data_IF_539368073912
#
_entry.id   IF_539368073912
#
_cell.length_a   1.000
_cell.length_b   1.000
_cell.length_c   1.000
_cell.angle_alpha   90.00
_cell.angle_beta   90.00
_cell.angle_gamma   90.00
#
_symmetry.space_group_name_H-M   'P 1'
#
loop_
_entity.id
_entity.type
_entity.pdbx_description
1 polymer ?
#
# COMPACT_ATOMS: atom_id res chain seq x y z
N UNK A 1 -2.68 -46.09 -33.98
CA UNK A 1 -3.58 -45.48 -32.95
C UNK A 1 -2.18 -44.48 -32.71
N UNK A 2 -2.50 -43.38 -32.72
CA UNK A 2 -1.37 -42.60 -32.31
C UNK A 2 -1.62 -42.02 -30.70
N UNK A 3 -0.67 -41.69 -30.06
CA UNK A 3 0.10 -41.30 -28.92
C UNK A 3 -0.43 -39.89 -28.67
N UNK A 4 -1.90 -39.48 -27.53
CA UNK A 4 -1.81 -38.40 -27.56
C UNK A 4 -2.07 -38.83 -25.50
N UNK A 5 -0.49 -38.90 -25.13
CA UNK A 5 0.03 -38.92 -24.21
C UNK A 5 0.92 -37.40 -24.03
N UNK A 6 -0.10 -36.23 -23.58
CA UNK A 6 0.35 -35.13 -23.46
C UNK A 6 1.76 -35.61 -22.58
N UNK A 7 2.71 -34.70 -23.07
CA UNK A 7 3.89 -35.30 -22.25
C UNK A 7 4.09 -34.39 -20.76
N UNK A 8 3.76 -35.64 -20.17
CA UNK A 8 3.03 -34.95 -18.24
C UNK A 8 4.53 -34.25 -17.88
N UNK A 9 5.83 -34.01 -18.47
CA UNK A 9 7.28 -33.76 -17.81
C UNK A 9 6.91 -32.00 -18.44
N UNK A 10 6.31 -31.85 -19.70
CA UNK A 10 6.37 -30.65 -20.42
C UNK A 10 5.10 -29.95 -19.60
N UNK A 11 4.16 -30.54 -19.29
CA UNK A 11 2.83 -29.54 -18.96
C UNK A 11 3.32 -29.35 -17.35
N UNK A 12 4.07 -30.09 -16.40
CA UNK A 12 4.74 -30.19 -14.88
C UNK A 12 5.89 -28.83 -15.11
N UNK A 13 6.35 -28.72 -15.92
CA UNK A 13 7.59 -27.80 -16.43
C UNK A 13 6.63 -26.65 -16.54
N UNK A 14 5.77 -26.18 -17.78
CA UNK A 14 4.95 -25.13 -17.23
C UNK A 14 4.14 -24.87 -16.20
N UNK A 15 3.73 -25.77 -15.51
CA UNK A 15 2.95 -25.06 -14.33
C UNK A 15 3.59 -24.68 -13.70
N UNK A 16 4.98 -25.44 -13.06
CA UNK A 16 6.07 -24.93 -12.09
C UNK A 16 6.69 -23.36 -12.59
N UNK A 17 6.85 -22.86 -13.86
CA UNK A 17 7.22 -21.77 -14.33
C UNK A 17 6.23 -20.84 -14.04
N UNK A 18 5.07 -21.15 -14.32
CA UNK A 18 3.54 -20.07 -14.42
C UNK A 18 3.68 -20.22 -12.28
N UNK A 19 3.54 -20.81 -11.87
CA UNK A 19 3.58 -20.61 -10.44
C UNK A 19 4.98 -19.78 -9.90
N UNK A 20 6.26 -19.86 -10.29
CA UNK A 20 7.34 -19.18 -10.27
C UNK A 20 7.19 -17.99 -11.00
N UNK A 21 6.64 -17.04 -12.27
CA UNK A 21 6.38 -16.23 -12.68
C UNK A 21 5.44 -15.58 -11.96
N UNK A 22 4.21 -15.94 -10.97
CA UNK A 22 3.22 -15.46 -10.38
C UNK A 22 4.51 -14.84 -8.94
N UNK A 23 5.20 -15.74 -9.05
CA UNK A 23 5.62 -15.18 -6.88
C UNK A 23 6.53 -14.35 -7.36
N UNK A 24 7.69 -14.11 -8.77
CA UNK A 24 8.19 -13.12 -8.72
C UNK A 24 7.43 -12.03 -9.11
N UNK A 25 6.10 -11.74 -9.65
CA UNK A 25 5.30 -10.94 -9.91
C UNK A 25 4.86 -10.08 -8.49
N UNK A 26 4.45 -11.48 -7.76
CA UNK A 26 3.79 -10.94 -6.13
C UNK A 26 4.93 -10.12 -5.36
N UNK A 27 6.49 -10.90 -5.56
CA UNK A 27 7.71 -9.63 -4.76
C UNK A 27 7.86 -9.04 -5.27
N UNK A 28 7.47 -8.41 -6.81
CA UNK A 28 7.81 -6.97 -7.71
C UNK A 28 6.73 -5.94 -6.79
N UNK A 29 5.50 -6.71 -6.98
CA UNK A 29 4.15 -5.96 -6.76
C UNK A 29 4.38 -5.42 -5.04
N UNK A 30 4.99 -5.86 -4.27
CA UNK A 30 5.84 -5.44 -2.84
C UNK A 30 6.54 -4.38 -3.15
N UNK A 31 7.73 -4.69 -3.68
CA UNK A 31 8.60 -4.25 -3.67
C UNK A 31 8.00 -2.22 -4.47
N UNK A 32 6.96 -2.46 -5.18
CA UNK A 32 6.46 -1.54 -6.07
C UNK A 32 5.82 -0.53 -5.11
N UNK A 33 5.13 -0.98 -3.95
CA UNK A 33 3.95 -0.82 -3.55
C UNK A 33 4.87 0.11 -2.13
N UNK A 34 5.88 -0.28 -1.87
CA UNK A 34 7.06 -0.36 -0.98
C UNK A 34 7.31 1.26 -1.35
N UNK A 35 8.15 1.24 -2.85
CA UNK A 35 8.66 2.45 -3.88
C UNK A 35 7.82 3.78 -3.85
N UNK A 36 6.95 3.29 -3.95
CA UNK A 36 5.19 4.10 -4.07
C UNK A 36 5.47 4.54 -2.98
N UNK A 37 5.34 4.63 -1.81
CA UNK A 37 5.88 5.16 -0.32
C UNK A 37 6.55 6.21 -0.15
N UNK A 38 7.94 6.24 -1.03
CA UNK A 38 8.97 7.11 -0.89
C UNK A 38 8.72 8.42 -2.14
N UNK A 39 7.87 8.20 -2.77
CA UNK A 39 8.08 8.71 -4.04
C UNK A 39 6.93 9.69 -4.74
N UNK A 40 6.05 10.69 -4.25
CA UNK A 40 4.59 10.93 -4.67
C UNK A 40 4.29 11.79 -5.27
N UNK A 41 5.56 11.91 -6.47
CA UNK A 41 4.97 13.15 -7.68
C UNK A 41 4.48 12.09 -9.05
N UNK A 42 5.12 10.77 -9.05
CA UNK A 42 5.13 9.86 -10.54
C UNK A 42 4.42 8.90 -10.00
N UNK A 43 3.32 8.24 -9.47
CA UNK A 43 3.02 7.20 -8.39
C UNK A 43 1.76 7.05 -9.66
N UNK A 44 1.11 7.53 -9.69
CA UNK A 44 -0.48 7.39 -10.49
C UNK A 44 -0.28 6.91 -11.75
N UNK A 45 0.85 7.32 -12.85
CA UNK A 45 1.14 6.62 -14.23
C UNK A 45 1.48 4.99 -13.68
N UNK A 46 2.28 4.84 -12.94
CA UNK A 46 2.75 3.13 -12.31
C UNK A 46 1.72 2.17 -11.85
N UNK A 47 0.53 3.01 -11.35
CA UNK A 47 -0.44 2.14 -10.41
C UNK A 47 -1.60 1.66 -11.58
N UNK A 48 -1.67 2.49 -12.67
CA UNK A 48 -2.51 2.30 -13.59
C UNK A 48 -1.79 0.38 -14.76
N UNK A 49 -0.55 1.14 -14.50
CA UNK A 49 0.35 0.03 -15.54
C UNK A 49 0.37 -1.67 -14.61
N UNK A 50 0.35 -1.15 -13.39
CA UNK A 50 0.62 -2.29 -12.58
C UNK A 50 -0.71 -2.91 -12.52
N UNK A 51 -2.06 -2.11 -12.51
CA UNK A 51 -3.24 -3.18 -12.57
C UNK A 51 -3.50 -3.65 -13.70
N UNK A 52 -3.06 -3.21 -15.21
CA UNK A 52 -3.21 -3.94 -16.19
C UNK A 52 -2.49 -4.99 -15.86
N UNK A 53 -0.74 -4.90 -15.83
CA UNK A 53 -0.48 -6.59 -15.77
C UNK A 53 -0.54 -7.25 -15.10
N UNK A 54 -1.37 -6.82 -13.34
CA UNK A 54 -2.05 -7.78 -12.65
C UNK A 54 -3.33 -8.46 -13.20
N UNK A 55 -3.98 -7.91 -13.66
CA UNK A 55 -5.18 -8.22 -14.42
C UNK A 55 -4.80 -9.46 -16.04
N UNK A 56 -3.70 -9.17 -16.50
CA UNK A 56 -3.22 -10.15 -17.52
C UNK A 56 -3.12 -11.05 -16.78
N UNK A 57 -2.41 -11.12 -15.98
CA UNK A 57 -1.66 -12.39 -15.04
C UNK A 57 -2.55 -13.32 -14.33
N UNK A 58 -3.73 -12.64 -13.97
CA UNK A 58 -5.22 -13.07 -13.41
C UNK A 58 -5.97 -13.77 -14.24
N UNK A 59 -6.08 -13.16 -15.89
CA UNK A 59 -6.29 -13.98 -17.01
C UNK A 59 -5.35 -15.16 -17.63
N UNK A 60 -4.25 -15.11 -17.44
CA UNK A 60 -2.98 -16.44 -17.79
C UNK A 60 -3.10 -17.43 -16.78
N UNK A 61 -3.40 -17.25 -15.40
CA UNK A 61 -3.32 -18.13 -14.24
C UNK A 61 -5.45 -18.94 -14.52
N UNK A 62 -6.25 -17.78 -14.94
CA UNK A 62 -7.61 -18.35 -15.36
C UNK A 62 -7.32 -19.02 -16.42
N UNK A 63 -6.69 -19.57 -17.32
CA UNK A 63 -6.41 -19.94 -18.58
C UNK A 63 -5.91 -21.25 -18.30
N UNK A 64 -4.84 -21.38 -17.26
CA UNK A 64 -4.18 -22.22 -17.16
C UNK A 64 -4.76 -23.09 -16.06
N UNK A 65 -5.84 -22.37 -15.33
CA UNK A 65 -6.73 -23.53 -14.60
C UNK A 65 -7.53 -24.22 -15.19
N UNK A 66 -8.16 -23.10 -16.48
CA UNK A 66 -9.07 -24.17 -17.45
C UNK A 66 -8.58 -25.03 -18.50
N UNK A 67 -7.07 -24.66 -18.66
CA UNK A 67 -6.74 -25.94 -19.53
C UNK A 67 -6.09 -27.44 -18.59
N UNK A 68 -6.05 -26.62 -17.47
CA UNK A 68 -5.82 -27.76 -16.56
C UNK A 68 -6.55 -28.88 -15.66
N UNK A 69 -8.16 -28.29 -16.02
CA UNK A 69 -9.45 -28.90 -15.34
C UNK A 69 -10.50 -29.49 -16.75
N UNK A 70 -10.03 -29.01 -18.08
CA UNK A 70 -10.61 -29.14 -19.04
C UNK A 70 -10.43 -30.68 -19.40
N UNK A 71 -9.56 -31.37 -19.45
CA UNK A 71 -9.16 -32.44 -20.51
C UNK A 71 -10.02 -33.44 -18.69
N UNK A 72 -9.95 -33.03 -17.35
CA UNK A 72 -10.63 -33.96 -16.29
C UNK A 72 -12.17 -33.98 -16.62
N UNK A 73 -12.67 -32.84 -16.66
CA UNK A 73 -14.25 -32.91 -16.93
C UNK A 73 -14.75 -33.41 -18.57
N UNK A 74 -13.97 -33.52 -19.39
CA UNK A 74 -14.03 -34.45 -20.56
C UNK A 74 -13.84 -35.59 -20.05
N UNK A 75 -13.40 -35.96 -19.08
CA UNK A 75 -12.94 -37.32 -19.15
C UNK A 75 -14.20 -37.83 -18.23
N UNK A 76 -14.52 -37.18 -16.87
CA UNK A 76 -15.66 -37.27 -16.22
C UNK A 76 -17.02 -37.27 -17.16
N UNK A 77 -17.34 -36.45 -18.31
CA UNK A 77 -18.33 -36.81 -18.84
C UNK A 77 -18.65 -37.52 -20.02
N UNK A 78 -17.57 -38.27 -20.58
CA UNK A 78 -17.40 -39.39 -21.47
C UNK A 78 -16.83 -41.03 -20.70
N UNK A 79 -17.29 -40.59 -19.36
CA UNK A 79 -17.76 -42.04 -18.58
C UNK A 79 -16.46 -43.39 -18.85
N UNK A 80 -15.38 -42.31 -19.60
CA UNK A 80 -13.91 -43.54 -19.55
C UNK A 80 -12.94 -43.86 -18.79
N UNK A 81 -13.35 -43.35 -17.36
CA UNK A 81 -12.56 -43.29 -16.12
C UNK A 81 -13.25 -44.05 -14.68
N UNK A 82 -12.41 -44.79 -14.65
CA UNK A 82 -12.54 -45.40 -13.22
C UNK A 82 -13.19 -43.76 -12.09
N UNK A 83 -14.75 -43.81 -11.83
CA UNK A 83 -15.49 -43.14 -11.25
C UNK A 83 -14.46 -42.78 -9.73
N UNK A 84 -13.55 -43.89 -8.95
CA UNK A 84 -12.62 -43.51 -7.90
C UNK A 84 -11.63 -42.09 -8.08
N UNK A 85 -10.91 -41.98 -9.50
CA UNK A 85 -10.20 -41.07 -9.41
C UNK A 85 -10.17 -40.03 -9.94
N UNK A 86 -11.28 -39.64 -10.40
CA UNK A 86 -12.47 -38.30 -11.12
C UNK A 86 -12.97 -37.65 -9.73
N UNK A 87 -13.22 -38.47 -8.78
CA UNK A 87 -13.93 -38.04 -7.34
C UNK A 87 -13.18 -37.82 -6.23
N UNK A 88 -11.77 -38.70 -6.43
CA UNK A 88 -10.86 -38.27 -5.49
C UNK A 88 -10.27 -37.14 -6.28
N UNK A 89 -9.64 -36.49 -7.18
CA UNK A 89 -9.27 -35.17 -7.89
C UNK A 89 -10.21 -34.01 -7.62
N UNK A 90 -11.53 -34.49 -7.64
CA UNK A 90 -12.67 -33.32 -7.30
C UNK A 90 -12.80 -33.15 -5.89
N UNK A 91 -12.62 -33.98 -5.03
CA UNK A 91 -12.52 -34.02 -3.61
C UNK A 91 -10.63 -33.01 -3.20
N UNK A 92 -9.53 -32.99 -3.79
CA UNK A 92 -8.91 -32.50 -3.67
C UNK A 92 -8.90 -30.93 -3.55
N UNK A 93 -9.58 -30.67 -5.16
CA UNK A 93 -9.92 -29.13 -5.84
C UNK A 93 -10.81 -28.58 -4.91
N UNK A 94 -12.31 -28.92 -4.07
CA UNK A 94 -12.97 -29.09 -2.99
C UNK A 94 -12.13 -28.44 -1.81
N UNK A 95 -11.20 -29.48 -1.25
CA UNK A 95 -10.54 -29.22 0.00
C UNK A 95 -9.51 -27.87 0.03
N UNK A 96 -9.31 -27.57 -1.12
CA UNK A 96 -8.33 -25.97 -1.56
C UNK A 96 -8.97 -24.81 -1.83
N UNK A 97 -10.37 -25.24 -2.41
CA UNK A 97 -10.89 -24.04 -2.65
C UNK A 97 -11.52 -23.68 -1.85
N UNK A 98 -11.89 -24.62 -0.98
CA UNK A 98 -12.98 -23.84 0.48
C UNK A 98 -12.04 -22.96 1.34
N UNK A 99 -11.13 -23.01 1.71
CA UNK A 99 -9.93 -22.37 2.38
C UNK A 99 -9.87 -21.14 1.66
N UNK A 100 -9.70 -21.22 0.52
CA UNK A 100 -9.47 -20.07 -0.62
C UNK A 100 -10.41 -19.26 -0.31
N UNK A 101 -11.70 -19.58 -0.76
CA UNK A 101 -12.90 -18.76 -0.72
C UNK A 101 -13.41 -18.03 0.49
N UNK A 102 -13.22 -18.86 1.89
CA UNK A 102 -13.13 -18.25 3.30
C UNK A 102 -12.25 -17.39 3.62
N UNK A 103 -10.88 -17.66 2.77
CA UNK A 103 -9.67 -16.55 3.28
C UNK A 103 -10.45 -15.26 2.45
N UNK A 104 -10.88 -15.34 1.24
CA UNK A 104 -11.03 -14.49 0.28
C UNK A 104 -12.30 -13.29 1.07
N UNK A 105 -13.69 -14.21 1.40
CA UNK A 105 -14.68 -13.08 2.16
C UNK A 105 -14.00 -12.48 3.29
N UNK A 106 -13.41 -12.90 4.19
CA UNK A 106 -12.58 -12.61 5.01
C UNK A 106 -12.12 -11.37 4.91
N UNK A 107 -10.76 -11.39 4.09
CA UNK A 107 -10.47 -10.63 3.49
C UNK A 107 -11.24 -9.23 2.97
N UNK A 108 -12.04 -9.16 2.38
CA UNK A 108 -12.48 -8.22 1.86
C UNK A 108 -13.54 -7.59 3.19
N UNK A 109 -13.76 -8.81 3.38
CA UNK A 109 -14.61 -8.10 5.06
C UNK A 109 -13.93 -6.93 5.60
N UNK A 110 -12.62 -7.69 5.98
CA UNK A 110 -11.52 -6.97 6.68
C UNK A 110 -10.94 -5.73 6.21
N UNK A 111 -10.90 -5.65 4.75
CA UNK A 111 -10.76 -3.83 3.89
C UNK A 111 -11.62 -3.80 4.30
N UNK A 112 -12.75 -3.74 3.70
CA UNK A 112 -13.52 -2.83 3.48
C UNK A 112 -14.42 -2.08 5.06
N UNK A 113 -14.58 -3.35 5.81
CA UNK A 113 -15.21 -2.96 7.30
C UNK A 113 -13.75 -2.60 8.36
N UNK A 114 -13.03 -3.19 8.68
CA UNK A 114 -11.88 -2.95 9.62
C UNK A 114 -11.17 -2.21 8.76
N UNK A 115 -11.02 -1.64 7.67
CA UNK A 115 -9.29 -0.98 7.68
C UNK A 115 -10.50 0.65 7.46
N UNK A 116 -11.74 0.50 6.66
CA UNK A 116 -12.32 2.14 6.17
C UNK A 116 -13.01 2.35 7.16
N UNK A 117 -13.88 2.23 8.55
CA UNK A 117 -13.93 2.54 9.45
C UNK A 117 -13.40 2.95 10.74
N UNK A 118 -12.39 2.07 10.39
CA UNK A 118 -11.15 2.59 11.66
C UNK A 118 -10.53 3.65 11.09
N UNK A 119 -9.77 3.75 10.22
CA UNK A 119 -9.10 5.07 9.15
C UNK A 119 -9.99 6.30 8.96
N UNK A 120 -11.07 6.14 8.78
CA UNK A 120 -11.70 7.25 8.42
C UNK A 120 -12.30 7.99 9.56
N UNK A 121 -12.84 7.48 10.30
CA UNK A 121 -13.59 8.15 11.78
C UNK A 121 -12.49 8.27 12.51
N UNK A 122 -11.52 7.66 13.11
CA UNK A 122 -10.27 8.01 14.03
C UNK A 122 -9.25 9.03 13.46
N UNK A 123 -8.70 8.85 13.04
CA UNK A 123 -7.54 9.48 12.46
C UNK A 123 -7.68 10.70 11.37
N UNK A 124 -8.99 10.74 10.59
CA UNK A 124 -9.43 12.02 10.18
C UNK A 124 -9.64 13.26 11.04
N UNK A 125 -10.10 12.88 12.17
CA UNK A 125 -11.04 13.53 13.05
C UNK A 125 -9.41 14.30 13.90
N UNK A 126 -8.37 13.50 14.29
CA UNK A 126 -7.18 13.77 15.53
C UNK A 126 -6.05 14.72 13.97
N UNK A 127 -6.39 13.62 12.97
CA UNK A 127 -5.38 14.90 12.21
C UNK A 127 -5.59 16.24 11.91
N UNK A 128 -7.28 16.33 11.77
CA UNK A 128 -7.58 17.58 11.64
C UNK A 128 -7.94 18.19 12.34
N UNK A 129 -8.07 17.90 14.04
CA UNK A 129 -7.88 18.75 15.11
C UNK A 129 -7.05 19.21 15.46
N UNK A 130 -5.98 18.25 15.41
CA UNK A 130 -4.21 18.86 15.08
C UNK A 130 -4.26 20.11 14.61
N UNK A 131 -4.02 19.58 13.00
CA UNK A 131 -4.01 21.05 12.24
C UNK A 131 -4.97 22.65 12.49
N UNK A 132 -5.87 22.13 13.13
CA UNK A 132 -6.88 22.76 13.48
C UNK A 132 -6.17 23.89 14.47
N UNK A 133 -5.55 23.39 15.81
CA UNK A 133 -5.22 23.58 16.95
C UNK A 133 -3.52 24.26 16.18
N UNK A 134 -2.59 23.85 15.78
CA UNK A 134 -1.57 24.29 14.93
C UNK A 134 -1.94 25.96 14.02
N UNK A 135 -2.97 25.70 13.00
CA UNK A 135 -3.72 27.31 12.61
C UNK A 135 -3.71 28.11 13.57
N UNK A 136 -4.67 27.23 14.80
CA UNK A 136 -5.02 28.60 15.56
C UNK A 136 -4.18 29.09 16.49
N UNK A 137 -2.92 28.55 16.86
CA UNK A 137 -1.71 28.65 17.47
C UNK A 137 -1.21 29.84 16.30
N UNK A 138 -1.21 29.93 15.03
CA UNK A 138 -0.34 30.64 14.28
C UNK A 138 -0.84 31.96 14.04
N UNK A 139 -2.65 32.08 14.05
CA UNK A 139 -3.73 32.73 13.89
C UNK A 139 -3.32 33.94 15.49
N UNK A 140 -3.65 33.25 16.59
CA UNK A 140 -3.00 33.71 17.46
C UNK A 140 -1.89 34.70 17.50
N UNK A 141 -0.54 33.88 16.91
CA UNK A 141 0.48 35.06 16.88
C UNK A 141 0.29 36.12 16.43
N UNK A 142 -0.38 35.91 14.97
CA UNK A 142 -0.75 36.81 14.13
C UNK A 142 -1.52 38.21 14.65
N UNK A 143 -2.69 37.79 15.33
CA UNK A 143 -3.70 38.72 16.19
C UNK A 143 -2.57 39.45 16.75
N UNK A 144 -1.91 38.75 17.91
CA UNK A 144 -0.93 39.30 19.02
C UNK A 144 0.04 40.62 18.49
N UNK A 145 0.51 40.05 17.15
CA UNK A 145 1.75 41.11 16.61
C UNK A 145 1.35 41.97 16.22
N UNK A 146 -0.06 41.86 15.00
CA UNK A 146 -1.15 42.85 14.94
C UNK A 146 -1.46 43.95 15.70
N UNK A 147 -1.59 43.85 17.08
CA UNK A 147 -2.35 44.50 18.48
C UNK A 147 -1.42 45.27 18.71
N UNK A 148 0.16 44.47 19.08
CA UNK A 148 1.35 45.30 19.33
C UNK A 148 2.36 46.09 18.41
N UNK A 149 1.86 46.02 17.14
CA UNK A 149 2.66 46.83 16.22
C UNK A 149 1.55 48.14 16.28
N UNK A 150 0.32 47.49 16.05
CA UNK A 150 -0.48 49.02 15.58
C UNK A 150 -0.62 49.79 16.89
N UNK A 151 -0.47 49.47 17.91
CA UNK A 151 0.02 50.47 19.59
C UNK A 151 1.04 50.58 18.96
N UNK A 152 1.92 50.30 18.75
CA UNK A 152 3.47 50.54 18.79
C UNK A 152 3.45 52.17 17.69
N UNK A 153 3.09 52.05 16.16
CA UNK A 153 2.66 52.52 15.26
C UNK A 153 1.46 54.10 15.39
N UNK A 154 0.37 54.02 16.87
CA UNK A 154 -0.12 54.98 16.82
C UNK A 154 0.93 55.82 17.99
N UNK A 155 1.77 55.26 18.67
CA UNK A 155 2.21 55.93 19.75
C UNK A 155 3.62 56.61 18.86
N UNK A 156 4.36 56.31 17.53
CA UNK A 156 5.05 56.84 16.96
C UNK A 156 4.60 57.61 16.21
N UNK A 157 3.44 57.22 15.44
CA UNK A 157 2.75 58.71 14.66
C UNK A 157 2.91 60.27 15.55
N UNK A 158 2.43 59.33 17.08
CA UNK A 158 1.63 60.49 17.82
C UNK A 158 2.87 61.43 18.37
N UNK A 159 4.41 60.80 18.34
CA UNK A 159 5.26 61.60 18.64
C UNK A 159 6.26 61.82 17.52
N UNK A 160 5.85 61.68 16.43
CA UNK A 160 6.43 62.11 14.99
C UNK A 160 7.69 63.23 15.39
N UNK A 161 6.83 64.51 15.72
CA UNK A 161 6.79 65.90 15.54
C UNK A 161 8.82 65.85 16.46
N UNK A 162 8.93 65.28 17.14
CA UNK A 162 10.19 64.94 17.70
C UNK A 162 11.16 63.73 17.33
N UNK A 163 10.31 62.75 16.98
CA UNK A 163 11.10 61.41 16.28
C UNK A 163 11.20 61.31 14.99
N UNK A 164 10.64 62.07 14.33
CA UNK A 164 11.23 61.81 12.93
C UNK A 164 12.40 62.44 12.41
N UNK A 165 12.67 63.79 12.98
CA UNK A 165 14.22 64.36 12.56
C UNK A 165 15.50 63.92 13.31
N UNK A 166 15.09 62.45 13.94
CA UNK A 166 16.44 62.42 14.81
C UNK A 166 16.24 61.19 15.24
N UNK A 167 16.78 60.42 14.06
CA UNK A 167 17.19 58.36 14.02
C UNK A 167 17.98 57.85 15.71
N UNK A 168 18.10 58.77 16.02
CA UNK A 168 18.72 58.35 17.79
C UNK A 168 17.68 58.38 18.88
N UNK A 169 17.26 59.59 18.35
CA UNK A 169 15.76 59.45 19.56
C UNK A 169 14.72 58.50 19.28
N UNK A 170 14.96 58.20 17.78
CA UNK A 170 14.15 57.43 17.11
C UNK A 170 14.18 55.67 17.35
N UNK A 171 15.35 55.27 17.55
CA UNK A 171 15.90 53.99 17.83
C UNK A 171 15.41 53.79 19.10
N UNK A 172 15.64 54.89 20.28
CA UNK A 172 15.52 54.74 21.83
C UNK A 172 14.31 54.19 21.95
N UNK A 173 13.20 55.22 21.30
CA UNK A 173 11.91 55.23 21.09
C UNK A 173 11.41 53.53 20.90
N UNK A 174 11.89 53.35 19.65
CA UNK A 174 11.65 51.39 19.07
C UNK A 174 12.20 50.76 20.44
N UNK A 175 13.53 51.37 20.79
CA UNK A 175 13.74 49.92 21.87
C UNK A 175 12.93 49.84 22.98
N UNK A 176 12.47 50.77 23.29
CA UNK A 176 11.53 51.17 24.42
C UNK A 176 10.06 50.51 24.19
N UNK A 177 9.70 50.73 23.53
CA UNK A 177 8.36 49.99 23.25
C UNK A 177 8.43 48.52 22.39
N UNK A 178 9.99 48.20 21.98
CA UNK A 178 10.24 46.84 21.37
C UNK A 178 10.03 46.04 23.17
N UNK A 179 10.45 46.76 24.04
CA UNK A 179 11.04 45.74 25.30
C UNK A 179 9.80 45.71 25.74
N UNK A 180 8.63 46.93 25.99
CA UNK A 180 7.27 46.77 26.68
C UNK A 180 6.71 45.57 25.96
N UNK A 181 6.33 45.04 24.79
CA UNK A 181 5.74 44.13 23.84
C UNK A 181 6.55 43.17 23.39
N UNK A 182 7.49 43.20 24.51
CA UNK A 182 8.11 41.83 24.29
C UNK A 182 8.61 41.58 22.43
N UNK A 183 8.93 42.26 21.40
CA UNK A 183 9.33 42.13 20.24
C UNK A 183 10.47 42.20 20.05
N UNK A 184 11.36 41.39 19.84
CA UNK A 184 13.03 41.14 19.47
C UNK A 184 13.49 41.80 18.65
N UNK A 185 12.66 41.78 17.25
CA UNK A 185 13.26 42.41 16.42
C UNK A 185 11.78 43.23 15.61
N UNK A 186 12.50 44.81 15.57
CA UNK A 186 11.65 46.18 15.49
C UNK A 186 12.85 46.90 14.70
N UNK A 187 12.41 47.61 13.30
CA UNK A 187 12.96 47.92 12.49
C UNK A 187 11.80 49.33 12.03
N UNK A 188 12.60 50.35 11.71
CA UNK A 188 12.01 51.22 10.08
C UNK A 188 13.09 50.97 9.10
N UNK A 189 12.10 50.49 8.71
CA UNK A 189 13.10 50.44 6.45
C UNK A 189 11.88 51.42 5.76
N UNK A 190 12.93 51.34 4.81
CA UNK A 190 12.15 52.06 3.62
C UNK A 190 11.77 50.94 2.40
N UNK A 191 11.09 51.40 1.40
CA UNK A 191 10.61 50.31 0.44
C UNK A 191 11.49 49.55 -0.04
N UNK A 192 13.08 49.68 0.28
CA UNK A 192 13.88 49.04 -0.71
C UNK A 192 14.75 48.23 0.07
N UNK A 193 14.27 48.29 1.27
CA UNK A 193 14.75 47.27 2.77
C UNK A 193 16.21 48.02 3.35
N UNK A 194 15.84 49.49 3.33
CA UNK A 194 17.51 50.48 3.65
C UNK A 194 16.75 50.08 5.54
N UNK A 195 17.32 50.15 6.30
CA UNK A 195 17.11 50.39 8.01
C UNK A 195 17.84 51.75 7.72
N UNK A 196 16.49 52.02 8.67
CA UNK A 196 17.15 54.02 9.10
C UNK A 196 16.42 54.00 10.61
N UNK A 197 16.21 53.15 11.10
CA UNK A 197 16.20 52.91 12.58
C UNK A 197 15.64 51.87 13.04
N UNK A 198 16.73 51.51 14.12
CA UNK A 198 16.13 49.94 14.67
C UNK A 198 16.67 49.75 16.09
N UNK A 199 15.63 48.81 16.74
CA UNK A 199 15.51 48.42 18.40
C UNK A 199 16.73 48.58 19.31
N UNK A 200 17.29 47.35 18.47
CA UNK A 200 18.66 46.77 18.80
C UNK A 200 19.75 46.93 18.12
N UNK A 201 21.05 47.16 18.03
CA UNK A 201 22.10 47.33 17.16
C UNK A 201 22.62 45.76 16.81
N UNK A 202 22.58 44.60 17.32
CA UNK A 202 22.37 43.26 16.85
C UNK A 202 21.53 42.89 16.10
N UNK A 203 20.72 43.31 15.98
CA UNK A 203 19.61 42.87 14.80
C UNK A 203 20.06 43.25 13.29
N UNK A 204 19.85 42.15 12.91
CA UNK A 204 20.30 41.64 11.54
C UNK A 204 18.87 41.39 10.95
N UNK A 205 18.77 42.30 9.76
CA UNK A 205 17.22 41.54 9.12
C UNK A 205 17.35 40.59 8.31
N UNK A 206 16.79 39.50 8.97
CA UNK A 206 16.71 38.23 8.17
C UNK A 206 15.87 38.13 7.44
N UNK A 207 14.79 38.38 7.49
CA UNK A 207 13.81 38.36 6.55
C UNK A 207 13.32 39.68 5.81
N UNK A 208 13.30 39.87 4.63
CA UNK A 208 12.91 40.95 3.73
C UNK A 208 11.30 40.73 3.48
N UNK A 209 10.52 41.96 3.75
CA UNK A 209 9.29 42.29 3.31
C UNK A 209 9.30 41.85 1.92
N UNK A 210 8.40 40.99 1.14
CA UNK A 210 7.79 40.89 -0.13
C UNK A 210 6.95 42.05 -0.71
N UNK A 211 7.71 42.36 -1.65
CA UNK A 211 6.79 43.90 -2.57
C UNK A 211 5.39 43.98 -2.37
N UNK A 212 4.46 42.37 -2.64
CA UNK A 212 3.36 43.07 -2.10
C UNK A 212 2.47 43.53 -0.82
N UNK A 213 3.64 42.99 0.54
CA UNK A 213 3.48 43.68 1.73
C UNK A 213 3.66 45.27 1.87
N UNK A 214 4.56 45.57 1.07
CA UNK A 214 4.52 47.38 0.64
C UNK A 214 3.11 47.64 0.29
N UNK A 215 2.93 47.12 -1.17
CA UNK A 215 1.59 47.63 -1.38
C UNK A 215 0.47 47.42 -0.33
N UNK A 216 0.18 46.59 0.00
CA UNK A 216 -0.90 46.67 1.16
C UNK A 216 -0.51 47.86 2.58
N UNK A 217 0.65 48.31 2.61
CA UNK A 217 1.10 48.84 4.16
C UNK A 217 0.90 50.55 3.22
N UNK A 218 1.08 50.25 1.81
CA UNK A 218 0.59 51.91 1.50
C UNK A 218 -0.89 51.90 0.90
N UNK A 219 -1.89 51.06 0.53
CA UNK A 219 -2.94 51.26 1.37
C UNK A 219 -3.74 51.87 2.59
N UNK A 220 -2.72 51.31 3.72
CA UNK A 220 -3.26 51.93 4.76
C UNK A 220 -3.42 50.72 5.74
N UNK A 221 -2.95 49.16 5.19
CA UNK A 221 -3.30 48.02 6.08
C UNK A 221 -2.21 47.85 6.65
N UNK A 222 -2.42 47.39 7.06
CA UNK A 222 -1.39 46.54 8.12
C UNK A 222 -0.64 44.72 7.34
N UNK A 223 0.55 44.66 7.03
CA UNK A 223 0.45 43.49 6.03
C UNK A 223 1.27 42.61 7.16
N UNK A 224 0.45 41.25 7.56
CA UNK A 224 0.95 40.35 8.33
C UNK A 224 1.51 39.08 7.68
N UNK A 225 3.01 38.54 8.22
CA UNK A 225 3.77 37.89 7.17
C UNK A 225 3.91 36.57 7.84
N UNK A 226 4.15 35.52 7.68
CA UNK A 226 4.75 34.54 8.40
C UNK A 226 5.62 33.75 7.68
N UNK A 227 7.13 33.51 8.08
CA UNK A 227 8.04 32.23 7.80
C UNK A 227 8.26 31.35 8.94
N UNK A 228 8.18 30.57 8.25
CA UNK A 228 8.90 29.14 8.52
C UNK A 228 9.79 28.73 8.62
N UNK A 229 10.81 29.48 8.34
CA UNK A 229 11.99 29.17 7.36
C UNK A 229 13.05 29.94 8.94
N UNK A 230 12.55 31.02 9.34
CA UNK A 230 12.85 31.53 10.36
C UNK A 230 11.96 31.80 11.99
N UNK A 231 10.84 30.63 11.56
CA UNK A 231 10.32 30.45 12.99
C UNK A 231 9.60 32.26 13.28
N UNK A 232 8.74 32.86 12.48
CA UNK A 232 8.46 34.44 12.94
C UNK A 232 7.86 34.82 12.20
N UNK A 233 6.63 35.32 12.97
CA UNK A 233 5.51 36.56 12.58
C UNK A 233 6.41 37.71 12.58
N UNK A 234 5.82 38.27 11.05
CA UNK A 234 6.18 39.92 11.15
C UNK A 234 5.05 40.37 10.64
N UNK A 235 4.88 41.95 10.87
CA UNK A 235 4.42 42.87 10.55
C UNK A 235 4.71 44.20 10.00
N UNK A 236 4.07 44.37 8.53
CA UNK A 236 4.49 45.64 8.36
C UNK A 236 3.56 46.67 8.56
N UNK A 237 3.60 48.27 8.44
CA UNK A 237 2.53 49.00 8.11
C UNK A 237 3.79 50.38 8.04
N UNK A 238 2.88 51.26 7.32
CA UNK A 238 3.48 52.36 6.57
C UNK A 238 3.85 53.60 7.80
N UNK A 239 4.46 54.19 7.94
CA UNK A 239 4.52 55.06 9.16
C UNK A 239 3.62 56.60 8.24
N UNK A 240 2.83 57.38 8.87
CA UNK A 240 1.84 58.25 8.61
C UNK A 240 2.93 59.71 8.21
N UNK A 241 3.40 60.16 9.50
CA UNK A 241 4.29 61.11 9.92
C UNK A 241 5.74 60.97 9.68
N UNK A 242 6.62 59.92 8.78
CA UNK A 242 7.49 59.42 8.26
C UNK A 242 7.93 59.36 7.06
N UNK A 243 8.83 60.33 6.16
CA UNK A 243 8.98 60.05 4.88
C UNK A 243 9.31 58.49 4.01
N UNK A 244 8.51 57.80 3.58
CA UNK A 244 8.71 56.48 2.63
C UNK A 244 8.95 55.71 3.56
N UNK A 245 9.06 55.52 5.02
CA UNK A 245 9.03 54.98 6.33
C UNK A 245 8.04 53.89 6.71
N UNK A 246 8.29 52.65 6.49
CA UNK A 246 7.79 51.66 7.26
C UNK A 246 8.19 50.85 8.58
N UNK A 247 6.94 50.83 9.51
CA UNK A 247 7.22 50.29 10.94
C UNK A 247 7.33 49.06 10.42
N UNK A 248 8.82 47.83 10.44
CA UNK A 248 8.65 46.73 10.75
C UNK A 248 8.78 45.32 11.86
N UNK A 249 8.08 44.52 12.21
CA UNK A 249 8.34 43.76 13.45
C UNK A 249 8.37 42.70 13.53
N UNK A 250 8.96 42.18 14.23
CA UNK A 250 8.94 40.04 14.23
C UNK A 250 9.09 39.85 15.83
N UNK A 251 8.14 38.76 16.01
CA UNK A 251 7.60 38.12 17.33
C UNK A 251 8.49 36.76 17.03
N UNK A 252 9.02 36.28 17.43
CA UNK A 252 9.54 34.62 17.20
C UNK A 252 8.53 33.45 18.03
N UNK A 253 8.23 32.63 16.99
CA UNK A 253 7.43 31.57 17.72
C UNK A 253 8.01 30.06 17.90
N UNK A 254 7.55 29.60 18.42
CA UNK A 254 8.33 28.61 19.75
C UNK A 254 8.81 27.67 17.94
N UNK A 255 10.07 27.14 18.21
CA UNK A 255 10.52 25.95 17.04
C UNK A 255 9.56 24.83 17.35
N UNK A 256 9.56 24.42 18.44
CA UNK A 256 8.81 23.07 18.04
C UNK A 256 7.64 22.70 17.97
N UNK A 257 6.38 23.86 17.89
CA UNK A 257 5.23 23.82 17.64
C UNK A 257 5.28 24.13 15.99
N UNK A 258 6.10 25.50 15.62
CA UNK A 258 6.21 25.18 14.56
C UNK A 258 6.91 24.03 13.36
N UNK A 259 7.65 23.19 13.95
CA UNK A 259 7.70 21.75 13.94
C UNK A 259 7.21 20.83 13.41
N UNK A 260 6.13 21.03 14.90
CA UNK A 260 5.15 20.04 14.62
C UNK A 260 3.86 20.31 14.05
N UNK A 261 3.42 21.37 13.35
CA UNK A 261 2.59 22.25 12.39
C UNK A 261 2.98 21.77 10.93
N UNK A 262 4.48 21.71 11.15
CA UNK A 262 4.94 21.57 9.35
C UNK A 262 4.60 19.81 9.49
N UNK A 263 5.01 18.95 10.58
CA UNK A 263 4.67 17.12 10.42
C UNK A 263 2.97 17.14 9.87
N UNK A 264 2.57 17.67 10.98
CA UNK A 264 0.86 17.72 10.71
C UNK A 264 0.23 18.47 9.80
N UNK A 265 0.97 19.08 9.28
CA UNK A 265 0.28 19.13 7.91
C UNK A 265 0.77 18.28 6.96
N UNK A 266 2.29 17.97 6.57
CA UNK A 266 2.82 16.46 5.95
C UNK A 266 1.85 15.08 6.42
N UNK A 267 1.85 15.15 7.29
CA UNK A 267 0.44 14.03 7.60
C UNK A 267 -0.38 13.82 6.96
N UNK A 268 -1.18 15.39 7.50
CA UNK A 268 -2.61 15.28 6.13
C UNK A 268 -2.54 15.93 5.04
N UNK A 269 -1.51 15.97 4.07
CA UNK A 269 -1.29 15.48 2.65
C UNK A 269 -1.23 14.07 2.30
N UNK A 270 -0.54 13.59 3.01
CA UNK A 270 -0.11 11.98 3.17
C UNK A 270 -1.19 11.08 3.49
N UNK A 271 -1.96 11.42 4.69
CA UNK A 271 -3.48 11.13 4.73
C UNK A 271 -4.76 11.42 3.42
N UNK A 272 -4.53 12.67 3.15
CA UNK A 272 -5.63 12.61 2.03
C UNK A 272 -5.00 12.14 0.52
N UNK A 273 -3.92 12.05 0.51
CA UNK A 273 -3.38 10.93 -0.84
C UNK A 273 -4.01 9.64 -0.72
N UNK A 274 -3.50 9.25 0.58
CA UNK A 274 -4.16 7.60 0.29
C UNK A 274 -5.82 7.73 0.48
N UNK A 275 -6.78 8.60 1.18
CA UNK A 275 -7.74 8.88 1.28
C UNK A 275 -8.13 9.00 -0.49
N UNK A 276 -7.54 10.00 -1.25
CA UNK A 276 -8.53 10.02 -3.06
C UNK A 276 -7.96 8.33 -3.44
N UNK A 277 -6.63 8.06 -3.45
CA UNK A 277 -6.39 6.81 -4.02
C UNK A 277 -6.89 5.67 -3.37
N UNK A 278 -7.41 5.54 -2.03
CA UNK A 278 -8.19 4.58 -1.38
C UNK A 278 -9.06 3.37 -2.78
N UNK A 279 -9.54 3.44 -3.72
CA UNK A 279 -10.05 2.65 -4.61
C UNK A 279 -9.25 2.04 -5.40
N UNK A 280 -8.29 2.56 -5.64
CA UNK A 280 -7.10 2.16 -6.27
C UNK A 280 -5.87 1.32 -5.76
N UNK A 281 -5.97 1.79 -4.51
CA UNK A 281 -5.17 1.01 -3.32
C UNK A 281 -5.92 -0.68 -3.46
N UNK A 282 -7.02 -0.28 -2.68
CA UNK A 282 -8.20 -1.72 -2.45
C UNK A 282 -8.20 -2.35 -3.57
N UNK A 283 -8.12 -2.07 -4.93
CA UNK A 283 -8.32 -2.72 -5.98
C UNK A 283 -6.78 -3.58 -6.37
N UNK A 284 -5.84 -2.74 -6.24
CA UNK A 284 -4.99 -3.55 -5.81
C UNK A 284 -4.58 -4.73 -4.94
N UNK A 285 -4.58 -4.42 -3.45
CA UNK A 285 -4.81 -5.24 -2.72
C UNK A 285 -6.01 -6.71 -3.04
N UNK A 286 -6.96 -6.92 -3.84
CA UNK A 286 -8.03 -7.28 -3.93
C UNK A 286 -7.18 -8.72 -5.24
N UNK A 287 -6.25 -7.75 -6.10
CA UNK A 287 -5.66 -8.68 -7.59
C UNK A 287 -4.61 -9.12 -6.71
N UNK A 288 -4.13 -8.84 -5.65
CA UNK A 288 -3.08 -9.59 -5.08
C UNK A 288 -3.74 -10.59 -4.75
N UNK A 289 -4.63 -10.45 -4.18
CA UNK A 289 -5.24 -11.61 -3.13
C UNK A 289 -5.89 -13.00 -3.73
N UNK A 290 -6.42 -11.87 -5.69
CA UNK A 290 -6.70 -12.93 -6.45
C UNK A 290 -5.72 -14.11 -7.08
N UNK A 291 -4.78 -13.07 -7.56
CA UNK A 291 -3.23 -14.09 -7.48
C UNK A 291 -2.87 -15.05 -6.64
N UNK A 292 -3.00 -14.45 -5.63
CA UNK A 292 -2.31 -15.88 -4.50
C UNK A 292 -3.36 -16.96 -4.25
N UNK A 293 -4.54 -16.71 -4.40
CA UNK A 293 -5.97 -17.56 -4.54
C UNK A 293 -5.48 -18.63 -5.69
N UNK A 294 -5.62 -17.85 -6.98
CA UNK A 294 -4.97 -18.53 -7.87
C UNK A 294 -4.25 -19.69 -8.12
N UNK A 295 -3.34 -19.29 -7.07
CA UNK A 295 -1.75 -19.93 -7.36
C UNK A 295 -1.86 -21.08 -6.64
N UNK A 296 -2.39 -20.91 -5.44
CA UNK A 296 -2.96 -21.55 -4.34
C UNK A 296 -3.90 -23.25 -4.89
N UNK A 297 -5.18 -22.81 -5.71
CA UNK A 297 -5.81 -23.23 -6.51
C UNK A 297 -5.19 -24.06 -7.63
N UNK A 298 -4.50 -23.66 -8.23
CA UNK A 298 -3.51 -24.26 -9.18
C UNK A 298 -2.36 -25.50 -8.67
N UNK A 299 -1.53 -25.06 -7.38
CA UNK A 299 -0.97 -25.83 -6.65
C UNK A 299 -1.58 -27.17 -5.93
N UNK A 300 -2.40 -26.65 -5.96
CA UNK A 300 -3.64 -28.36 -4.61
C UNK A 300 -4.12 -28.88 -5.86
N UNK A 301 -4.61 -28.47 -7.63
CA UNK A 301 -4.99 -29.02 -8.48
C UNK A 301 -4.13 -30.22 -8.56
N UNK A 302 -2.36 -29.44 -9.00
CA UNK A 302 -1.48 -30.00 -9.19
C UNK A 302 -1.13 -31.19 -7.90
N UNK A 303 -0.73 -30.85 -7.35
CA UNK A 303 -0.98 -32.08 -6.03
C UNK A 303 -1.65 -32.88 -6.09
N UNK A 304 -3.33 -32.71 -6.14
CA UNK A 304 -4.33 -33.56 -6.17
C UNK A 304 -4.25 -34.63 -7.13
N UNK A 305 -3.97 -34.03 -8.23
CA UNK A 305 -3.40 -34.98 -9.85
C UNK A 305 -2.25 -35.82 -9.52
N UNK A 306 -1.09 -35.20 -9.22
CA UNK A 306 -0.05 -36.39 -8.81
C UNK A 306 -0.24 -37.45 -7.94
N UNK A 307 -1.27 -36.97 -6.87
CA UNK A 307 -1.83 -37.89 -5.70
C UNK A 307 -2.60 -39.15 -6.27
N UNK A 308 -3.30 -38.58 -7.45
CA UNK A 308 -4.71 -39.30 -8.11
C UNK A 308 -3.70 -40.20 -8.84
N UNK A 309 -2.48 -40.01 -9.71
CA UNK A 309 -1.70 -40.32 -10.93
C UNK A 309 -0.99 -41.81 -9.39
N UNK A 310 -0.20 -41.43 -8.73
CA UNK A 310 0.63 -42.19 -8.01
C UNK A 310 -0.10 -43.39 -7.12
N UNK A 311 -1.49 -42.98 -6.65
CA UNK A 311 -2.39 -43.49 -5.63
C UNK A 311 -3.54 -43.99 -5.62
N UNK A 312 -4.32 -43.53 -6.75
CA UNK A 312 -5.66 -44.24 -6.99
C UNK A 312 -5.82 -44.74 -7.93
N UNK A 313 -4.75 -44.82 -9.38
CA UNK A 313 -4.44 -45.62 -9.99
C UNK A 313 -3.74 -46.95 -10.18
N UNK A 314 -3.04 -47.13 -9.02
CA UNK A 314 -2.50 -48.60 -9.11
C UNK A 314 -3.59 -49.31 -8.40
N UNK A 315 -4.16 -48.54 -7.12
CA UNK A 315 -5.20 -48.97 -6.56
C UNK A 315 -6.65 -49.50 -7.34
N UNK A 316 -6.34 -48.85 -8.45
CA UNK A 316 -7.51 -48.98 -9.12
C UNK A 316 -7.67 -50.56 -10.19
N UNK A 317 -6.27 -50.70 -10.32
CA UNK A 317 -5.40 -51.47 -11.52
C UNK A 317 -5.82 -52.78 -10.45
N UNK A 318 -5.49 -52.72 -9.40
CA UNK A 318 -5.72 -53.63 -7.92
C UNK A 318 -7.41 -54.06 -8.01
N UNK A 319 -8.01 -53.36 -8.14
CA UNK A 319 -9.62 -53.53 -8.20
C UNK A 319 -10.38 -54.50 -9.34
N UNK A 320 -9.51 -53.32 -10.46
CA UNK A 320 -9.85 -54.45 -11.52
C UNK A 320 -9.46 -55.58 -11.94
N UNK A 321 -7.77 -56.05 -11.61
CA UNK A 321 -7.48 -57.50 -11.71
C UNK A 321 -8.23 -58.26 -10.67
N UNK A 322 -8.60 -57.86 -9.26
CA UNK A 322 -9.08 -58.68 -8.64
C UNK A 322 -11.03 -59.28 -9.39
N UNK A 323 -11.43 -58.08 -9.65
CA UNK A 323 -13.15 -58.84 -10.47
C UNK A 323 -12.65 -59.03 -12.03
N UNK A 324 -11.00 -59.62 -12.55
CA UNK A 324 -11.04 -59.76 -13.78
C UNK A 324 -10.62 -61.49 -13.33
N UNK A 325 -10.39 -61.77 -12.07
CA UNK A 325 -10.09 -63.08 -11.42
C UNK A 325 -11.27 -63.65 -10.90
N UNK A 326 -12.52 -63.18 -10.49
CA UNK A 326 -13.96 -63.34 -9.90
C UNK A 326 -14.75 -63.64 -11.42
N UNK A 327 -14.10 -63.02 -12.53
CA UNK A 327 -14.66 -63.58 -13.64
C UNK A 327 -14.15 -64.49 -14.66
N UNK A 328 -12.82 -65.16 -13.73
CA UNK A 328 -12.46 -66.07 -14.60
C UNK A 328 -11.06 -65.96 -15.16
N UNK A 329 -10.67 -64.81 -15.48
CA UNK A 329 -9.80 -64.20 -16.01
C UNK A 329 -8.08 -64.06 -15.29
N UNK A 330 -7.61 -65.14 -15.27
CA UNK A 330 -6.75 -64.93 -14.14
C UNK A 330 -5.10 -64.53 -14.59
N UNK A 331 -4.73 -63.95 -15.97
CA UNK A 331 -3.96 -63.76 -16.84
C UNK A 331 -3.27 -61.93 -16.42
N UNK A 332 -4.10 -61.50 -15.71
CA UNK A 332 -3.59 -59.97 -15.15
C UNK A 332 -2.75 -59.85 -14.26
N UNK A 333 -0.98 -60.01 -14.63
CA UNK A 333 -0.28 -59.28 -13.52
C UNK A 333 -0.42 -57.96 -13.66
N UNK A 334 0.05 -57.38 -12.33
CA UNK A 334 0.59 -56.34 -11.67
C UNK A 334 1.99 -55.81 -11.50
N UNK A 335 1.97 -55.00 -12.35
CA UNK A 335 3.54 -54.15 -12.14
C UNK A 335 3.43 -53.29 -10.78
N UNK A 336 4.90 -53.78 -10.44
CA UNK A 336 5.31 -52.57 -9.28
C UNK A 336 5.45 -51.36 -9.81
N UNK A 337 4.89 -50.31 -9.13
CA UNK A 337 5.51 -49.53 -9.13
C UNK A 337 6.22 -48.86 -8.25
N UNK A 338 7.28 -48.08 -8.72
CA UNK A 338 8.63 -47.43 -7.95
C UNK A 338 8.27 -46.61 -6.87
N UNK A 339 6.98 -45.93 -6.70
CA UNK A 339 7.13 -45.09 -5.98
C UNK A 339 6.61 -45.42 -4.26
N UNK A 340 6.15 -46.46 -3.98
CA UNK A 340 5.47 -46.56 -2.31
C UNK A 340 5.53 -48.34 -2.03
N UNK A 341 6.09 -48.25 -1.51
CA UNK A 341 6.03 -50.17 -0.76
C UNK A 341 5.39 -50.20 -0.11
N UNK A 342 3.85 -50.15 -0.04
CA UNK A 342 3.00 -50.31 0.31
C UNK A 342 1.71 -50.95 -0.44
N UNK A 343 2.06 -50.02 -1.71
CA UNK A 343 1.61 -50.73 -2.97
C UNK A 343 2.22 -51.54 -3.66
N UNK A 344 3.52 -51.48 -3.70
CA UNK A 344 4.09 -52.74 -4.04
C UNK A 344 4.06 -54.06 -3.38
N UNK A 345 4.13 -53.48 -2.13
CA UNK A 345 3.72 -55.50 -1.38
C UNK A 345 1.85 -55.63 -1.31
N UNK A 346 0.70 -54.78 -1.85
CA UNK A 346 0.03 -55.54 -2.30
C UNK A 346 -0.20 -55.89 -3.49
N UNK A 347 0.79 -55.26 -4.74
CA UNK A 347 0.56 -55.47 -6.25
C UNK A 347 1.35 -57.08 -6.22
N UNK A 348 2.45 -57.51 -5.06
CA UNK A 348 2.88 -58.65 -5.00
C UNK A 348 2.15 -59.79 -4.07
N UNK A 349 1.54 -59.20 -3.34
CA UNK A 349 0.65 -60.40 -2.36
C UNK A 349 -0.77 -60.76 -3.51
N UNK A 350 -1.22 -59.97 -4.42
CA UNK A 350 -2.72 -60.06 -5.36
C UNK A 350 -1.66 -60.61 -6.38
N UNK A 351 -0.67 -60.97 -6.78
CA UNK A 351 -0.27 -61.82 -7.83
C UNK A 351 0.56 -62.99 -7.35
N UNK A 352 0.80 -62.95 -6.32
CA UNK A 352 1.05 -64.41 -5.65
C UNK A 352 -0.48 -65.35 -5.24
N UNK A 353 -1.23 -64.71 -4.96
CA UNK A 353 -2.81 -65.03 -4.80
C UNK A 353 -3.19 -65.69 -5.76
N UNK A 354 -3.44 -64.82 -7.09
CA UNK A 354 -3.43 -64.95 -8.67
C UNK A 354 -2.89 -66.06 -9.32
N UNK A 355 -1.35 -66.18 -8.92
CA UNK A 355 -0.86 -67.70 -9.37
C UNK A 355 -1.23 -68.94 -8.45
N UNK A 356 -1.41 -68.76 -7.47
CA UNK A 356 -2.11 -70.09 -6.89
C UNK A 356 -3.41 -70.50 -6.69
N UNK A 357 -4.15 -69.30 -7.47
CA UNK A 357 -5.62 -69.75 -7.65
C UNK A 357 -5.59 -70.68 -8.69
N UNK A 358 -4.36 -70.07 -9.81
CA UNK A 358 -4.23 -70.87 -11.57
C UNK A 358 -3.82 -71.94 -10.88
N UNK A 359 -2.47 -72.35 -10.10
CA UNK A 359 -2.35 -73.71 -9.74
C UNK A 359 -2.97 -74.19 -9.33
N UNK A 360 -3.86 -73.75 -8.71
CA UNK A 360 -5.10 -74.72 -8.06
C UNK A 360 -5.85 -75.40 -8.79
N UNK A 361 -6.45 -74.74 -9.88
CA UNK A 361 -7.38 -74.97 -11.04
C UNK A 361 -6.56 -75.72 -12.03
N UNK A 362 -5.53 -76.04 -12.53
CA UNK A 362 -5.18 -77.08 -13.41
C UNK A 362 -5.73 -78.37 -12.77
N UNK A 363 -6.03 -78.95 -13.75
CA UNK A 363 -6.73 -80.71 -13.93
C UNK A 363 -5.77 -81.19 -13.64
N UNK A 364 -5.51 -81.87 -12.16
CA UNK A 364 -4.77 -83.03 -12.02
C UNK A 364 -5.21 -84.11 -13.20
N UNK A 365 -4.38 -83.93 -13.78
CA UNK A 365 -3.83 -84.89 -15.40
C UNK A 365 -3.40 -86.50 -14.34
N UNK A 366 -5.14 -87.53 -14.54
CA UNK A 366 -4.51 -88.34 -14.22
C UNK A 366 -3.95 -89.82 -15.73
N UNK A 367 -2.54 -89.77 -15.13
CA UNK A 367 -1.79 -90.36 -15.89
C UNK A 367 -2.06 -91.73 -15.24
#
# INVERSE_FOLDING_TARGET
MNNKYINISVLNLRIVLLILGSLIFIGLSFVLLFYQRTNTASTLEYSNIYILFAALLTLILIFSLIYLLFPIYLRVRRKKISTLNSKFTLYFILIALTPSIFLGIIGLVLINFGINDWFNSKINNVINNSVFVAESYLEEHKETIKGDVYAMYNDLNSSSDVLSNDNNKLAIALRTQSLIRALPEVYVITRQGAISAKAFDNNILQYSPPENSFVRADAGEMAIMSSTIVNKVYALVKLKNYENSYLFAGRSMDANVISALNDTVSAKNEYTFLENNRDQISLIFVLIYIVISLILILLSTFVGLKFAEKIVLPLSMVIKATNNISKGKYEDKIEKTNDYVELNRLAESFNKMSAEIIKQRKPVSYT
#
